data_IF_199132131714
#
_entry.id   IF_199132131714
#
_cell.length_a   1.000
_cell.length_b   1.000
_cell.length_c   1.000
_cell.angle_alpha   90.00
_cell.angle_beta   90.00
_cell.angle_gamma   90.00
#
_symmetry.space_group_name_H-M   'P 1'
#
loop_
_entity.id
_entity.type
_entity.pdbx_description
1 polymer ?
#
# COMPACT_ATOMS: atom_id res chain seq x y z
N UNK A 1 1.91 22.64 -8.97
CA UNK A 1 1.55 21.21 -9.81
C UNK A 1 1.23 20.12 -8.76
N UNK A 2 3.02 19.68 -8.62
CA UNK A 2 3.29 18.57 -6.86
C UNK A 2 2.73 18.83 -6.12
N UNK A 3 2.87 20.35 -5.41
CA UNK A 3 2.99 20.61 -4.13
C UNK A 3 1.11 21.34 -3.56
N UNK A 4 0.30 21.65 -4.58
CA UNK A 4 -0.73 22.25 -4.38
C UNK A 4 -2.43 21.45 -3.63
N UNK A 5 -2.14 20.80 -3.60
CA UNK A 5 -2.94 19.34 -3.00
C UNK A 5 -4.10 19.72 -3.60
N UNK A 6 -4.48 20.07 -4.91
CA UNK A 6 -5.15 20.32 -5.35
C UNK A 6 -5.93 19.18 -6.30
N UNK A 7 -7.33 18.83 -6.41
CA UNK A 7 -8.37 17.91 -7.08
C UNK A 7 -9.35 18.30 -7.83
N UNK A 8 -9.87 17.96 -8.97
CA UNK A 8 -10.84 18.13 -9.72
C UNK A 8 -11.84 17.09 -9.90
N UNK A 9 -12.93 17.41 -10.49
CA UNK A 9 -13.69 15.99 -10.49
C UNK A 9 -14.35 16.27 -12.56
N UNK A 10 -14.06 15.39 -12.41
CA UNK A 10 -14.39 15.14 -14.32
C UNK A 10 -15.79 15.64 -14.56
N UNK A 11 -16.50 15.05 -14.06
CA UNK A 11 -18.28 15.78 -14.33
C UNK A 11 -18.92 15.18 -12.62
N UNK A 12 -20.05 15.57 -12.20
CA UNK A 12 -21.20 15.42 -11.06
C UNK A 12 -21.18 13.93 -11.51
N UNK A 13 -21.69 14.00 -12.82
CA UNK A 13 -22.34 12.53 -12.96
C UNK A 13 -21.67 11.02 -13.30
N UNK A 14 -20.34 11.59 -13.42
CA UNK A 14 -19.15 10.69 -12.82
C UNK A 14 -18.62 10.44 -11.90
N UNK A 15 -18.86 11.43 -11.24
CA UNK A 15 -18.00 11.51 -9.65
C UNK A 15 -16.99 10.60 -9.78
N UNK A 16 -16.40 11.04 -10.58
CA UNK A 16 -14.82 10.22 -10.94
C UNK A 16 -13.91 11.84 -10.59
N UNK A 17 -13.35 11.53 -9.40
CA UNK A 17 -12.18 12.44 -8.73
C UNK A 17 -10.55 12.69 -9.62
N UNK A 18 -9.80 13.37 -9.59
CA UNK A 18 -8.41 13.26 -10.35
C UNK A 18 -7.98 14.09 -10.26
N UNK A 19 -6.58 13.80 -9.58
CA UNK A 19 -5.30 15.12 -9.95
C UNK A 19 -4.88 14.83 -11.14
N UNK A 20 -3.95 16.16 -11.28
CA UNK A 20 -3.12 16.41 -12.80
C UNK A 20 -1.41 16.35 -11.91
N UNK A 21 -0.49 15.60 -12.82
CA UNK A 21 0.42 16.03 -12.93
C UNK A 21 1.13 16.14 -14.18
N UNK A 22 2.11 17.19 -14.19
CA UNK A 22 2.62 17.92 -15.34
C UNK A 22 4.30 17.73 -15.13
N UNK A 23 4.99 16.99 -16.27
CA UNK A 23 6.16 16.77 -16.70
C UNK A 23 6.56 17.02 -17.54
N UNK A 24 7.92 17.04 -17.67
CA UNK A 24 9.02 17.24 -18.93
C UNK A 24 8.35 18.76 -19.65
N UNK A 25 8.14 19.67 -18.92
CA UNK A 25 7.88 21.13 -19.44
C UNK A 25 6.97 21.11 -20.46
N UNK A 26 5.58 20.43 -19.76
CA UNK A 26 4.11 20.77 -20.69
C UNK A 26 3.96 19.00 -21.24
N UNK A 27 5.30 18.18 -21.66
CA UNK A 27 4.79 17.67 -22.71
C UNK A 27 4.60 16.16 -22.23
N UNK A 28 4.25 15.83 -20.97
CA UNK A 28 3.48 14.85 -20.29
C UNK A 28 2.58 15.12 -18.95
N UNK A 29 1.20 14.70 -19.61
CA UNK A 29 0.03 14.61 -18.30
C UNK A 29 0.29 13.76 -17.63
N UNK A 30 0.04 13.23 -16.33
CA UNK A 30 -0.27 11.85 -16.00
C UNK A 30 -1.43 12.43 -14.90
N UNK A 31 -2.92 12.05 -15.20
CA UNK A 31 -3.56 11.87 -14.77
C UNK A 31 -4.13 10.66 -13.56
N UNK A 32 -4.25 11.04 -12.30
CA UNK A 32 -4.41 9.89 -11.21
C UNK A 32 -6.17 10.08 -10.60
N UNK A 33 -6.25 9.13 -10.54
CA UNK A 33 -7.90 8.71 -10.67
C UNK A 33 -7.47 7.88 -8.88
N UNK A 34 -9.09 7.84 -7.66
CA UNK A 34 -9.09 6.73 -7.12
C UNK A 34 -10.49 5.80 -7.82
N UNK A 35 -9.79 4.93 -8.57
CA UNK A 35 -10.52 4.46 -9.55
C UNK A 35 -10.17 2.75 -8.04
N UNK A 36 -9.99 2.67 -6.71
CA UNK A 36 -9.94 1.36 -6.01
C UNK A 36 -10.31 1.77 -4.63
N UNK A 37 -11.27 1.14 -3.73
CA UNK A 37 -11.30 1.66 -2.60
C UNK A 37 -10.08 1.16 -1.32
N UNK A 38 -9.64 0.16 -2.10
CA UNK A 38 -8.34 -0.85 -1.26
C UNK A 38 -7.35 0.44 -0.73
N UNK A 39 -6.52 1.34 -1.53
CA UNK A 39 -5.97 2.12 -1.11
C UNK A 39 -6.25 3.14 -0.38
N UNK A 40 -7.61 3.55 -0.23
CA UNK A 40 -7.95 4.44 0.44
C UNK A 40 -8.22 4.15 2.20
N UNK A 41 -8.68 2.71 2.01
CA UNK A 41 -9.11 1.51 3.28
C UNK A 41 -7.61 1.96 3.78
N UNK A 42 -6.56 1.30 3.30
CA UNK A 42 -5.57 0.82 3.77
C UNK A 42 -4.64 2.63 4.41
N UNK A 43 -5.31 3.50 3.81
CA UNK A 43 -4.85 4.85 4.29
C UNK A 43 -5.63 5.09 5.56
N UNK A 44 -6.77 4.90 5.46
CA UNK A 44 -7.57 5.47 6.96
C UNK A 44 -7.28 4.60 7.52
N UNK A 45 -6.90 2.95 7.57
CA UNK A 45 -5.94 2.38 9.38
C UNK A 45 -4.45 3.06 9.43
N UNK A 46 -4.17 4.03 8.72
CA UNK A 46 -2.97 4.32 8.72
C UNK A 46 -2.77 5.27 9.96
N UNK A 47 -3.26 6.66 9.03
CA UNK A 47 -3.55 7.70 9.37
C UNK A 47 -4.48 8.59 9.18
N UNK A 48 -6.01 8.09 9.46
CA UNK A 48 -7.60 8.88 9.52
C UNK A 48 -6.97 9.49 10.62
N UNK A 49 -7.91 10.91 10.59
CA UNK A 49 -8.33 11.69 11.55
C UNK A 49 -9.15 12.98 11.60
N UNK A 50 -10.04 12.16 12.84
CA UNK A 50 -11.43 12.49 12.88
C UNK A 50 -11.83 13.18 14.62
N UNK A 51 -11.58 14.03 14.75
CA UNK A 51 -11.50 14.86 15.82
C UNK A 51 -12.86 15.28 16.96
N UNK A 52 -13.75 14.79 16.23
CA UNK A 52 -15.07 14.93 16.63
C UNK A 52 -15.41 13.06 17.05
N UNK A 53 -14.77 12.62 16.43
CA UNK A 53 -15.15 11.06 16.50
C UNK A 53 -13.72 9.93 16.59
N UNK A 54 -13.13 10.46 17.61
CA UNK A 54 -11.30 9.79 17.89
C UNK A 54 -11.49 8.16 17.68
N UNK A 55 -12.43 7.29 17.91
CA UNK A 55 -12.42 5.98 17.30
C UNK A 55 -12.53 5.54 16.35
N UNK A 56 -12.36 6.42 15.27
CA UNK A 56 -12.48 6.57 13.50
C UNK A 56 -11.27 6.95 13.40
N UNK A 57 -10.21 6.87 14.40
CA UNK A 57 -9.13 7.30 13.98
C UNK A 57 -7.93 6.22 13.37
N UNK A 58 -7.08 6.33 12.62
CA UNK A 58 -5.75 5.52 12.22
C UNK A 58 -4.75 5.25 13.53
N UNK A 59 -3.91 4.55 13.12
CA UNK A 59 -3.01 4.56 13.86
C UNK A 59 -2.39 5.31 14.40
N UNK A 60 -1.60 6.36 12.96
CA UNK A 60 -1.06 7.21 13.49
C UNK A 60 -1.40 8.49 12.56
N UNK A 61 -2.88 9.48 13.60
CA UNK A 61 -3.86 9.99 12.98
C UNK A 61 -3.08 11.69 12.43
N UNK A 62 -3.43 12.29 11.57
CA UNK A 62 -2.99 13.39 10.67
C UNK A 62 -1.60 12.87 10.58
N UNK A 63 -1.03 12.02 10.21
CA UNK A 63 0.03 11.67 9.30
C UNK A 63 0.25 11.92 7.75
N UNK A 64 0.92 12.50 7.33
CA UNK A 64 0.87 12.82 6.09
C UNK A 64 0.91 11.56 5.11
N UNK A 65 -0.22 11.37 4.03
CA UNK A 65 -0.39 10.77 3.25
C UNK A 65 0.52 11.13 1.69
N UNK A 66 0.97 10.22 1.36
CA UNK A 66 1.73 10.24 -0.29
C UNK A 66 1.36 9.34 -1.01
N UNK A 67 0.24 9.37 -1.47
CA UNK A 67 -0.26 8.34 -2.57
C UNK A 67 0.34 7.83 -3.77
N UNK A 68 1.45 6.60 -4.11
CA UNK A 68 1.49 6.28 -4.86
C UNK A 68 1.16 5.03 -5.60
N UNK A 69 0.53 5.32 -6.93
CA UNK A 69 -0.13 4.01 -7.58
C UNK A 69 0.67 3.32 -8.46
N UNK A 70 1.09 1.87 -8.19
CA UNK A 70 2.25 1.08 -8.46
C UNK A 70 0.97 0.56 -9.60
N UNK A 71 0.23 0.20 -9.65
CA UNK A 71 -0.85 -0.83 -10.71
C UNK A 71 -1.34 -0.37 -11.86
N UNK A 72 -1.01 -1.24 -12.57
CA UNK A 72 -1.36 -0.54 -13.96
C UNK A 72 -2.99 -1.02 -14.29
N UNK A 73 -4.09 -0.40 -14.70
CA UNK A 73 -4.71 -1.06 -15.05
C UNK A 73 -5.12 -1.40 -16.47
N UNK A 74 -4.28 -1.15 -17.32
CA UNK A 74 -4.05 -1.80 -18.51
C UNK A 74 -3.56 -3.02 -18.50
N UNK A 75 -3.57 -3.95 -17.35
CA UNK A 75 -2.88 -4.80 -17.04
C UNK A 75 -3.26 -5.58 -15.74
N UNK A 76 -4.95 -5.10 -16.17
CA UNK A 76 -5.66 -5.27 -14.45
C UNK A 76 -5.89 -5.43 -13.50
N UNK A 77 -4.67 -4.19 -13.00
CA UNK A 77 -4.18 -3.40 -12.13
C UNK A 77 -2.74 -4.16 -11.39
N UNK A 78 -2.10 -5.21 -11.88
CA UNK A 78 -1.06 -5.39 -11.76
C UNK A 78 -0.23 -4.18 -11.97
N UNK A 79 1.25 -4.75 -10.45
CA UNK A 79 2.21 -3.94 -10.76
C UNK A 79 2.82 -4.09 -11.70
N UNK A 80 4.16 -2.94 -11.87
CA UNK A 80 5.09 -3.17 -13.04
C UNK A 80 6.26 -2.75 -11.91
N UNK A 81 7.50 -3.06 -12.29
CA UNK A 81 8.89 -2.94 -11.98
C UNK A 81 9.10 -1.19 -12.14
N UNK A 82 8.86 -0.75 -13.26
CA UNK A 82 9.07 0.70 -13.20
C UNK A 82 8.08 1.26 -12.26
N UNK A 83 6.90 1.20 -12.28
CA UNK A 83 5.49 1.84 -11.10
C UNK A 83 6.47 1.76 -9.80
N UNK A 84 7.20 0.86 -9.38
CA UNK A 84 7.29 0.43 -8.01
C UNK A 84 9.01 1.17 -8.23
N UNK A 85 9.56 1.59 -8.95
CA UNK A 85 10.73 2.00 -8.74
C UNK A 85 10.87 3.40 -8.58
N UNK A 86 9.82 4.16 -9.33
CA UNK A 86 9.26 5.22 -9.23
C UNK A 86 8.61 5.67 -8.10
N UNK A 87 7.81 4.60 -7.68
CA UNK A 87 7.43 4.73 -6.09
C UNK A 87 8.36 4.89 -5.05
N UNK A 88 9.64 4.47 -5.15
CA UNK A 88 10.75 4.47 -4.96
C UNK A 88 11.53 6.06 -4.21
N UNK A 89 11.66 5.98 -5.97
CA UNK A 89 11.89 7.88 -6.26
C UNK A 89 11.27 8.72 -5.50
N UNK A 90 10.09 8.72 -5.91
CA UNK A 90 8.65 9.33 -4.74
C UNK A 90 9.34 9.57 -3.21
N UNK A 91 9.42 8.42 -2.54
CA UNK A 91 9.35 8.25 -0.99
C UNK A 91 10.67 8.96 -1.23
N UNK A 92 11.92 8.74 -1.52
CA UNK A 92 13.01 9.15 -1.72
C UNK A 92 13.08 10.84 -1.87
N UNK A 93 12.52 11.49 -3.15
CA UNK A 93 12.58 12.62 -2.98
C UNK A 93 11.40 13.66 -2.23
N UNK A 94 10.34 13.00 -1.65
CA UNK A 94 9.25 13.65 -1.14
C UNK A 94 10.20 13.06 0.75
N UNK A 95 10.84 12.93 1.07
CA UNK A 95 11.90 12.37 2.24
C UNK A 95 10.81 11.90 3.13
N UNK A 96 9.92 10.72 2.48
CA UNK A 96 9.12 9.88 3.01
C UNK A 96 9.55 8.79 4.26
N UNK A 97 9.14 9.08 5.87
CA UNK A 97 10.02 8.70 6.87
C UNK A 97 9.47 7.03 6.83
N UNK A 98 8.02 6.66 6.24
CA UNK A 98 7.83 4.52 6.11
C UNK A 98 7.22 4.25 4.82
N UNK A 99 7.34 3.66 4.34
CA UNK A 99 6.44 2.99 2.93
C UNK A 99 5.70 1.83 3.29
N UNK A 100 4.48 1.54 3.19
CA UNK A 100 3.64 0.69 3.21
C UNK A 100 3.34 0.41 1.84
N UNK A 101 3.33 -0.95 1.56
CA UNK A 101 3.22 -1.84 0.43
C UNK A 101 2.21 -2.55 0.68
N UNK A 102 1.18 -2.36 0.57
CA UNK A 102 0.22 -3.75 0.40
C UNK A 102 -0.20 -4.10 -0.99
N UNK A 103 0.81 -4.62 -1.82
CA UNK A 103 0.53 -5.45 -2.82
C UNK A 103 1.94 -6.10 -2.72
N UNK A 104 1.88 -7.43 -4.04
CA UNK A 104 2.66 -8.01 -4.15
C UNK A 104 2.43 -9.40 -4.23
N UNK A 105 3.45 -10.65 -5.11
CA UNK A 105 3.02 -11.28 -6.14
C UNK A 105 4.47 -12.45 -5.71
N UNK A 106 3.77 -13.51 -5.92
CA UNK A 106 5.20 -14.94 -6.09
C UNK A 106 6.47 -14.25 -6.50
N UNK A 107 7.43 -15.09 -5.65
CA UNK A 107 8.68 -14.97 -6.25
C UNK A 107 9.37 -16.25 -6.03
N UNK A 108 10.22 -16.74 -7.06
CA UNK A 108 10.80 -17.65 -7.22
C UNK A 108 12.22 -17.44 -6.37
N UNK A 109 12.67 -16.55 -6.19
CA UNK A 109 14.30 -16.57 -5.12
C UNK A 109 13.92 -15.55 -4.14
N UNK A 110 14.28 -15.71 -2.82
CA UNK A 110 14.16 -14.42 -1.87
C UNK A 110 15.33 -13.73 -2.42
N UNK A 111 15.40 -12.34 -1.64
CA UNK A 111 16.95 -11.69 -1.04
C UNK A 111 17.42 -11.46 -2.72
N UNK A 112 16.48 -11.65 -3.95
CA UNK A 112 17.40 -11.43 -5.20
C UNK A 112 16.63 -10.71 -6.05
N UNK A 113 17.35 -9.75 -6.78
CA UNK A 113 16.68 -8.98 -8.31
C UNK A 113 17.13 -7.56 -8.04
N UNK A 114 16.62 -6.91 -9.23
CA UNK A 114 16.77 -5.42 -9.15
C UNK A 114 15.84 -4.41 -8.53
N UNK A 115 14.91 -5.08 -7.66
CA UNK A 115 14.23 -4.25 -6.83
C UNK A 115 14.13 -4.80 -5.36
N UNK A 116 15.09 -5.38 -5.25
CA UNK A 116 15.63 -5.61 -3.70
C UNK A 116 16.81 -4.73 -3.62
N UNK A 117 17.81 -5.05 -4.68
CA UNK A 117 18.84 -3.75 -4.44
C UNK A 117 18.38 -2.38 -4.17
N UNK A 118 17.63 -2.30 -4.99
CA UNK A 118 16.97 -0.22 -4.89
C UNK A 118 16.37 -0.42 -3.34
N UNK A 119 15.40 -1.30 -3.11
CA UNK A 119 14.61 -1.27 -1.69
C UNK A 119 15.83 -1.29 -0.33
N UNK A 120 16.96 -1.87 -0.86
CA UNK A 120 18.42 -2.35 0.30
C UNK A 120 18.89 -0.51 0.31
N UNK A 121 19.12 -0.22 -0.64
CA UNK A 121 19.23 1.40 -1.10
C UNK A 121 18.78 2.22 0.05
N UNK A 122 17.48 1.52 -0.67
CA UNK A 122 16.43 3.18 -0.20
C UNK A 122 16.40 3.01 1.77
N UNK A 123 16.29 1.48 1.89
CA UNK A 123 16.17 1.83 3.61
C UNK A 123 17.75 1.48 4.07
N UNK A 124 19.06 1.63 3.53
CA UNK A 124 20.30 1.54 4.10
C UNK A 124 20.82 3.15 4.06
N UNK A 125 20.65 3.93 2.64
CA UNK A 125 21.18 4.96 3.00
C UNK A 125 19.96 6.42 2.93
N UNK A 126 18.51 5.66 2.72
CA UNK A 126 17.49 7.06 3.24
C UNK A 126 16.93 6.80 4.65
N UNK A 127 17.38 5.43 4.78
CA UNK A 127 16.24 5.22 6.45
C UNK A 127 15.04 5.24 6.84
N UNK A 128 14.55 5.06 5.30
CA UNK A 128 13.15 4.62 5.19
C UNK A 128 12.53 3.69 5.71
N UNK A 129 11.55 3.41 6.53
CA UNK A 129 11.11 2.11 6.56
C UNK A 129 10.70 1.33 5.83
N UNK A 130 10.56 0.08 5.67
CA UNK A 130 9.56 -0.14 4.47
C UNK A 130 8.70 -1.16 4.84
N UNK A 131 7.58 -1.41 5.09
CA UNK A 131 6.71 -2.52 5.62
C UNK A 131 5.81 -2.77 4.52
N UNK A 132 5.85 -4.33 4.27
CA UNK A 132 4.83 -4.93 3.18
C UNK A 132 4.30 -5.89 3.85
N UNK A 133 2.80 -6.05 3.31
CA UNK A 133 1.98 -7.33 3.83
C UNK A 133 3.18 -8.67 3.28
N UNK A 134 2.62 -9.97 4.07
CA UNK A 134 3.35 -11.02 3.88
C UNK A 134 2.94 -11.75 2.55
N UNK A 135 1.17 -11.48 2.51
CA UNK A 135 0.69 -11.76 1.09
C UNK A 135 -0.76 -12.77 2.09
N UNK A 136 -1.71 -12.61 1.35
CA UNK A 136 -2.97 -13.98 1.69
C UNK A 136 -2.88 -14.86 1.01
N UNK A 137 -1.58 -15.53 0.26
CA UNK A 137 -1.31 -16.91 -0.38
C UNK A 137 -1.52 -18.42 0.63
N UNK A 138 -2.07 -18.36 2.28
CA UNK A 138 -1.95 -18.94 3.02
C UNK A 138 -3.18 -20.19 2.55
N UNK A 139 -2.95 -21.49 3.19
CA UNK A 139 -2.29 -21.58 4.75
C UNK A 139 -1.33 -22.28 4.58
N UNK A 140 -0.74 -23.12 3.59
CA UNK A 140 0.30 -24.07 3.37
C UNK A 140 1.66 -22.81 3.65
N UNK A 141 2.66 -23.99 3.98
CA UNK A 141 3.68 -23.53 4.60
C UNK A 141 4.77 -22.80 3.40
N UNK A 142 5.45 -22.06 3.18
CA UNK A 142 6.02 -21.18 2.06
C UNK A 142 5.50 -20.43 1.36
N UNK A 143 4.02 -20.01 1.95
CA UNK A 143 3.23 -19.10 1.01
C UNK A 143 3.26 -17.35 0.82
N UNK A 144 5.01 -16.89 1.61
CA UNK A 144 4.74 -15.41 1.89
C UNK A 144 4.96 -14.81 0.53
N UNK A 145 4.63 -13.83 0.35
CA UNK A 145 4.69 -13.49 -0.94
C UNK A 145 5.91 -12.35 -0.87
N UNK A 146 6.44 -11.75 -2.29
CA UNK A 146 7.19 -10.43 -2.29
C UNK A 146 6.73 -9.44 -2.52
N UNK A 147 7.13 -8.37 -1.71
CA UNK A 147 8.26 -7.98 -1.33
C UNK A 147 8.28 -8.37 0.67
N UNK A 148 7.00 -8.83 0.92
CA UNK A 148 7.02 -8.65 2.56
C UNK A 148 7.90 -9.96 2.84
N UNK A 149 8.04 -11.18 2.38
CA UNK A 149 9.19 -11.88 3.23
C UNK A 149 10.11 -12.23 2.18
N UNK A 150 10.39 -11.75 1.08
CA UNK A 150 11.57 -11.55 0.22
C UNK A 150 12.33 -11.13 0.54
N UNK A 151 12.99 -10.08 1.74
CA UNK A 151 14.11 -9.38 1.93
C UNK A 151 14.44 -8.97 3.45
N UNK A 152 15.19 -8.96 4.14
CA UNK A 152 15.74 -8.20 5.43
C UNK A 152 15.47 -7.00 5.23
N UNK A 153 15.04 -6.12 4.60
CA UNK A 153 15.12 -4.94 4.51
C UNK A 153 13.87 -4.28 4.72
N UNK A 154 12.96 -5.38 4.66
CA UNK A 154 11.52 -5.18 3.83
C UNK A 154 10.67 -6.00 5.86
N UNK A 155 9.86 -4.99 6.27
CA UNK A 155 9.28 -5.67 7.76
C UNK A 155 8.34 -5.88 6.91
N UNK A 156 8.38 -7.56 6.85
CA UNK A 156 7.30 -8.36 6.77
C UNK A 156 5.24 -8.55 7.26
N UNK A 157 4.63 -8.36 7.06
CA UNK A 157 3.43 -8.20 8.07
C UNK A 157 2.40 -9.37 7.70
N UNK A 158 2.41 -10.89 8.67
CA UNK A 158 1.29 -11.29 8.53
C UNK A 158 0.27 -10.60 9.08
N UNK A 159 -1.45 -11.47 9.13
CA UNK A 159 -2.56 -10.62 9.21
C UNK A 159 -2.79 -12.01 10.23
N UNK A 160 -3.71 -11.76 11.25
CA UNK A 160 -4.57 -12.41 12.28
C UNK A 160 -5.53 -12.05 13.00
N UNK A 161 -6.93 -12.82 12.77
CA UNK A 161 -8.17 -12.82 12.89
C UNK A 161 -8.29 -13.21 14.75
N UNK A 162 -8.40 -12.50 15.46
CA UNK A 162 -9.43 -12.89 16.85
C UNK A 162 -10.26 -13.94 16.90
N UNK A 163 -10.58 -14.36 17.78
CA UNK A 163 -11.95 -15.24 17.99
C UNK A 163 -13.24 -13.77 18.23
N UNK A 164 -13.50 -13.40 18.83
CA UNK A 164 -14.24 -12.16 18.48
C UNK A 164 -14.16 -11.48 17.67
N UNK A 165 -13.37 -10.98 16.89
CA UNK A 165 -13.47 -10.58 15.37
C UNK A 165 -14.06 -11.50 14.45
N UNK A 166 -13.77 -13.21 14.45
CA UNK A 166 -14.37 -14.12 13.63
C UNK A 166 -15.39 -14.25 13.95
N UNK A 167 -16.33 -13.88 15.07
CA UNK A 167 -17.82 -14.25 15.49
C UNK A 167 -18.40 -12.81 15.13
N UNK A 168 -17.99 -11.79 15.37
CA UNK A 168 -18.53 -10.62 14.66
C UNK A 168 -18.38 -9.76 13.02
N UNK A 169 -16.90 -10.26 12.77
CA UNK A 169 -16.92 -9.75 11.46
C UNK A 169 -17.17 -10.22 10.40
N UNK A 170 -16.41 -12.12 10.48
CA UNK A 170 -16.17 -12.72 9.80
C UNK A 170 -17.70 -14.04 9.65
N UNK A 171 -18.79 -13.81 10.41
CA UNK A 171 -19.95 -14.67 9.90
C UNK A 171 -19.62 -16.36 10.30
N UNK A 172 -18.64 -16.93 11.38
CA UNK A 172 -18.27 -18.05 10.97
C UNK A 172 -19.35 -18.51 12.08
N UNK A 173 -19.82 -19.94 11.62
CA UNK A 173 -20.49 -20.56 12.55
C UNK A 173 -20.28 -20.97 13.89
N UNK A 174 -19.46 -20.76 14.13
CA UNK A 174 -18.76 -20.59 15.75
C UNK A 174 -17.19 -20.18 15.77
N UNK A 175 -16.71 -19.07 16.39
CA UNK A 175 -15.50 -18.71 16.55
C UNK A 175 -14.46 -19.68 17.22
N UNK A 176 -13.35 -19.28 16.47
CA UNK A 176 -12.65 -20.64 16.31
C UNK A 176 -12.20 -20.42 18.19
N UNK A 177 -11.34 -21.64 18.93
CA UNK A 177 -11.15 -21.54 20.00
C UNK A 177 -9.77 -19.99 20.74
N UNK A 178 -9.11 -19.96 19.15
CA UNK A 178 -7.93 -19.51 19.45
C UNK A 178 -8.17 -18.84 17.81
N UNK A 179 -7.46 -17.74 17.76
CA UNK A 179 -7.05 -16.49 16.63
C UNK A 179 -6.67 -17.59 15.80
N UNK A 180 -7.04 -17.31 14.20
CA UNK A 180 -6.24 -17.78 13.31
C UNK A 180 -5.48 -16.71 12.00
N UNK A 181 -4.64 -17.28 11.53
CA UNK A 181 -3.95 -16.89 10.59
C UNK A 181 -4.72 -16.28 9.16
N UNK A 182 -5.41 -15.08 9.07
CA UNK A 182 -6.05 -14.39 8.15
C UNK A 182 -5.43 -14.52 7.06
N UNK A 183 -6.53 -14.95 5.66
CA UNK A 183 -5.69 -14.84 4.00
C UNK A 183 -6.82 -14.15 3.86
N UNK A 184 -6.75 -13.45 2.81
CA UNK A 184 -7.91 -12.90 1.73
C UNK A 184 -8.86 -13.77 0.61
#
# INVERSE_FOLDING_TARGET
>A
CRIERKFGIFSKLDACSFVANVYDDGNLVSIVTDCSPHATHVAGIAAAFHPEEPVLNGVAPGAQLISCRIGDTRLGSMETGTGLVRALIAAVEHKCDLINMSYGEPALLPDYGRFIDIVNEVVDKHRIIFISSAGNNGPALNTVGAPGGTSSSIIGIGAYVSPAMAAGAHCVVQPPSEGMEYTW
#
